data_IF_713627212403
#
_entry.id   IF_713627212403
#
_cell.length_a   1.000
_cell.length_b   1.000
_cell.length_c   1.000
_cell.angle_alpha   90.00
_cell.angle_beta   90.00
_cell.angle_gamma   90.00
#
_symmetry.space_group_name_H-M   'P 1'
#
loop_
_entity.id
_entity.type
_entity.pdbx_description
1 polymer ?
#
# COMPACT_ATOMS: atom_id res chain seq x y z
N UNK A 1 -8.61 2.55 -38.02
CA UNK A 1 -8.89 1.42 -36.89
C UNK A 1 -8.89 2.56 -35.66
N UNK A 2 -9.66 2.33 -34.82
CA UNK A 2 -9.60 3.26 -33.52
C UNK A 2 -8.75 2.64 -32.69
N UNK A 3 -7.71 3.76 -32.67
CA UNK A 3 -6.24 3.02 -31.92
C UNK A 3 -6.97 3.67 -30.26
N UNK A 4 -7.18 2.34 -29.32
CA UNK A 4 -7.27 2.17 -27.95
C UNK A 4 -6.17 3.06 -26.77
N UNK A 5 -7.06 4.02 -26.26
CA UNK A 5 -6.64 4.63 -25.61
C UNK A 5 -5.73 4.65 -24.54
N UNK A 6 -4.79 5.20 -24.12
CA UNK A 6 -3.80 5.03 -22.80
C UNK A 6 -4.25 5.28 -22.00
N UNK A 7 -4.11 4.75 -20.82
CA UNK A 7 -4.30 5.04 -19.42
C UNK A 7 -4.49 5.76 -18.79
N UNK A 8 -3.61 7.10 -19.54
CA UNK A 8 -3.31 8.80 -19.26
C UNK A 8 -4.40 9.44 -19.45
N UNK A 9 -4.73 8.78 -20.71
CA UNK A 9 -5.57 9.68 -22.10
C UNK A 9 -6.94 9.44 -21.17
N UNK A 10 -7.26 8.01 -21.30
CA UNK A 10 -8.98 7.72 -20.38
C UNK A 10 -8.83 8.58 -18.93
N UNK A 11 -7.74 8.55 -18.29
CA UNK A 11 -7.92 9.14 -16.92
C UNK A 11 -8.01 10.82 -17.20
N UNK A 12 -7.38 11.27 -18.06
CA UNK A 12 -7.51 12.55 -18.64
C UNK A 12 -8.75 13.26 -18.73
N UNK A 13 -9.71 12.29 -19.56
CA UNK A 13 -10.92 12.51 -20.11
C UNK A 13 -11.98 12.27 -18.96
N UNK A 14 -11.28 11.87 -17.90
CA UNK A 14 -12.78 11.33 -16.72
C UNK A 14 -13.20 12.65 -16.79
N UNK A 15 -14.84 12.51 -16.29
CA UNK A 15 -15.19 13.66 -15.55
C UNK A 15 -15.62 13.37 -14.71
N UNK A 16 -14.88 13.91 -13.25
CA UNK A 16 -14.45 14.10 -11.67
C UNK A 16 -15.91 14.54 -11.34
N UNK A 17 -16.85 13.46 -10.29
CA UNK A 17 -17.65 14.63 -9.78
C UNK A 17 -16.85 15.31 -8.53
N UNK A 18 -17.16 16.43 -8.17
CA UNK A 18 -16.98 17.22 -6.52
C UNK A 18 -16.68 15.98 -5.24
N UNK A 19 -15.70 16.14 -4.54
CA UNK A 19 -15.37 15.29 -3.73
C UNK A 19 -16.29 15.08 -2.46
N UNK A 20 -17.37 16.44 -2.67
CA UNK A 20 -17.96 16.75 -1.22
C UNK A 20 -19.34 15.78 -1.88
N UNK A 21 -19.70 15.20 -3.31
CA UNK A 21 -20.72 14.63 -3.97
C UNK A 21 -20.12 13.24 -3.47
N UNK A 22 -19.12 12.20 -3.71
CA UNK A 22 -18.81 11.46 -3.57
C UNK A 22 -19.19 10.84 -2.20
N UNK A 23 -18.66 11.81 -2.15
CA UNK A 23 -18.95 11.42 -0.01
C UNK A 23 -20.10 11.57 0.58
N UNK A 24 -20.83 11.82 -0.03
CA UNK A 24 -22.67 11.31 0.13
C UNK A 24 -22.75 10.45 0.08
N UNK A 25 -22.31 9.76 -1.35
CA UNK A 25 -22.63 8.07 -1.10
C UNK A 25 -21.99 7.31 0.13
N UNK A 26 -21.69 8.05 0.67
CA UNK A 26 -20.80 7.73 2.47
C UNK A 26 -21.50 7.45 3.62
N UNK A 27 -22.56 8.12 3.36
CA UNK A 27 -23.48 9.49 3.93
C UNK A 27 -22.10 10.04 5.21
N UNK A 28 -21.20 10.72 4.52
CA UNK A 28 -20.37 11.65 5.12
C UNK A 28 -20.48 12.99 4.99
N UNK A 29 -21.03 14.23 5.89
CA UNK A 29 -21.40 15.32 5.70
C UNK A 29 -19.99 16.12 5.04
N UNK A 30 -20.00 17.32 4.35
CA UNK A 30 -19.18 18.45 4.07
C UNK A 30 -17.96 18.75 5.14
N UNK A 31 -18.70 19.14 6.63
CA UNK A 31 -17.95 19.40 7.85
C UNK A 31 -17.40 18.53 8.26
N UNK A 32 -17.42 17.14 7.78
CA UNK A 32 -16.95 15.22 7.66
C UNK A 32 -15.31 15.50 7.56
N UNK A 33 -14.88 16.51 6.51
CA UNK A 33 -13.89 16.51 5.22
C UNK A 33 -13.14 17.40 5.53
N UNK A 34 -11.82 17.07 5.27
CA UNK A 34 -11.16 18.08 4.86
C UNK A 34 -10.64 18.34 3.42
N UNK A 35 -10.74 19.52 3.03
CA UNK A 35 -10.44 19.41 1.41
C UNK A 35 -9.21 19.81 0.86
N UNK A 36 -9.01 19.43 0.11
CA UNK A 36 -7.29 19.71 -0.78
C UNK A 36 -8.12 19.59 -2.18
N UNK A 37 -8.45 20.89 -2.30
CA UNK A 37 -9.24 20.85 -4.15
C UNK A 37 -10.51 20.49 -3.67
N UNK A 38 -10.59 20.45 -5.07
CA UNK A 38 -12.33 20.15 -5.50
C UNK A 38 -12.18 18.59 -5.45
N UNK A 39 -11.58 18.04 -5.55
CA UNK A 39 -11.15 16.45 -6.08
C UNK A 39 -10.81 15.54 -4.93
N UNK A 40 -10.04 15.80 -4.26
CA UNK A 40 -9.29 15.20 -2.85
C UNK A 40 -10.08 15.53 -1.58
N UNK A 41 -10.13 14.96 -0.55
CA UNK A 41 -10.26 15.33 1.00
C UNK A 41 -9.63 14.14 1.49
N UNK A 42 -9.14 14.54 2.97
CA UNK A 42 -8.81 13.88 3.70
C UNK A 42 -10.21 13.45 4.93
N UNK A 43 -10.26 12.66 5.32
CA UNK A 43 -11.46 12.40 6.54
C UNK A 43 -10.98 13.22 8.09
N UNK A 44 -11.96 13.51 8.32
CA UNK A 44 -11.67 14.67 9.96
C UNK A 44 -11.46 13.66 10.79
N UNK A 45 -10.85 14.20 12.39
CA UNK A 45 -10.80 13.00 13.31
C UNK A 45 -12.24 12.61 13.99
N UNK A 46 -13.09 13.96 13.31
CA UNK A 46 -14.57 14.19 14.26
C UNK A 46 -15.44 12.94 13.57
N UNK A 47 -15.27 12.54 12.10
CA UNK A 47 -15.76 11.74 11.78
C UNK A 47 -15.49 10.33 11.73
N UNK A 48 -13.99 9.82 12.07
CA UNK A 48 -14.12 8.66 12.62
C UNK A 48 -14.30 8.34 13.90
N UNK A 49 -14.24 9.68 14.59
CA UNK A 49 -14.79 9.18 16.33
C UNK A 49 -16.50 8.51 15.80
N UNK A 50 -17.32 9.40 15.47
CA UNK A 50 -18.38 8.77 15.06
C UNK A 50 -19.08 7.85 14.11
N UNK A 51 -17.39 7.41 13.53
CA UNK A 51 -18.09 6.02 12.90
C UNK A 51 -17.50 4.60 14.05
N UNK A 52 -16.62 5.24 14.59
CA UNK A 52 -16.38 4.43 15.78
C UNK A 52 -16.99 2.72 16.25
N UNK A 53 -18.68 2.93 16.25
CA UNK A 53 -19.67 2.06 17.02
C UNK A 53 -20.36 1.77 16.53
N UNK A 54 -20.23 2.07 14.46
CA UNK A 54 -20.77 2.12 13.34
C UNK A 54 -20.99 0.25 13.37
N UNK A 55 -21.78 -0.59 12.72
CA UNK A 55 -21.36 -1.99 12.49
C UNK A 55 -20.57 -2.51 10.93
N UNK A 56 -19.70 -2.94 10.88
CA UNK A 56 -19.00 -3.34 9.97
C UNK A 56 -19.58 -4.06 8.80
N UNK A 57 -18.68 -3.26 7.58
CA UNK A 57 -19.30 -3.98 6.21
C UNK A 57 -18.19 -5.46 5.96
N UNK A 58 -18.34 -6.00 5.43
CA UNK A 58 -17.69 -7.35 4.52
C UNK A 58 -16.69 -6.70 3.89
N UNK A 59 -15.60 -7.58 4.71
CA UNK A 59 -14.29 -7.14 4.04
C UNK A 59 -13.97 -8.22 2.26
N UNK A 60 -13.35 -8.07 1.89
CA UNK A 60 -12.98 -8.78 0.41
C UNK A 60 -11.33 -8.28 0.18
N UNK A 61 -10.76 -9.56 0.35
CA UNK A 61 -9.33 -9.23 0.35
C UNK A 61 -8.99 -9.80 -1.44
N UNK A 62 -7.90 -9.19 -2.27
CA UNK A 62 -7.80 -9.35 -3.21
C UNK A 62 -6.52 -9.96 -3.40
N UNK A 63 -5.98 -10.28 -3.74
CA UNK A 63 -4.75 -10.97 -3.79
C UNK A 63 -4.28 -11.66 -5.27
N UNK A 64 -3.28 -12.67 -5.45
CA UNK A 64 -2.79 -12.85 -6.96
C UNK A 64 -1.90 -13.78 -6.48
N UNK A 65 -1.43 -15.10 -7.69
CA UNK A 65 -0.27 -15.94 -7.09
C UNK A 65 0.92 -15.05 -7.55
N UNK A 66 2.02 -15.51 -7.24
CA UNK A 66 3.33 -15.22 -7.18
C UNK A 66 3.67 -14.31 -8.82
N UNK A 67 3.99 -12.54 -8.44
CA UNK A 67 4.25 -11.91 -9.36
C UNK A 67 5.27 -12.27 -10.17
N UNK A 68 4.97 -12.27 -11.71
CA UNK A 68 5.52 -12.91 -12.97
C UNK A 68 5.93 -11.31 -13.78
N UNK A 69 6.77 -11.25 -14.60
CA UNK A 69 7.15 -10.35 -15.52
C UNK A 69 6.20 -9.47 -16.29
N UNK A 70 4.90 -10.24 -16.45
CA UNK A 70 4.08 -9.97 -17.11
C UNK A 70 2.95 -9.11 -16.21
N UNK A 71 2.61 -9.61 -15.05
CA UNK A 71 2.04 -8.52 -13.60
C UNK A 71 0.50 -9.54 -14.12
N UNK A 72 0.03 -9.33 -13.11
CA UNK A 72 -1.28 -10.11 -12.71
C UNK A 72 -2.43 -9.48 -12.67
N UNK A 73 -2.62 -8.12 -12.60
CA UNK A 73 -3.24 -6.92 -12.77
C UNK A 73 -4.28 -7.04 -11.55
N UNK A 74 -3.91 -7.37 -10.11
CA UNK A 74 -4.57 -6.59 -9.21
C UNK A 74 -5.62 -5.28 -8.68
N UNK A 75 -4.57 -4.34 -8.93
CA UNK A 75 -5.32 -3.22 -8.59
C UNK A 75 -6.28 -3.24 -9.63
N UNK A 76 -6.20 -2.99 -11.37
CA UNK A 76 -7.02 -3.24 -12.08
C UNK A 76 -8.45 -3.94 -11.46
N UNK A 77 -7.91 -5.77 -11.03
CA UNK A 77 -9.33 -6.21 -10.53
C UNK A 77 -10.12 -6.17 -9.51
N UNK A 78 -9.37 -5.30 -8.38
CA UNK A 78 -9.92 -4.51 -7.07
C UNK A 78 -10.50 -3.28 -7.64
N UNK A 79 -10.20 -2.53 -8.28
CA UNK A 79 -11.06 -1.33 -8.99
C UNK A 79 -12.18 -1.57 -9.39
N UNK A 80 -12.18 -2.63 -10.61
CA UNK A 80 -12.95 -3.31 -11.57
C UNK A 80 -13.88 -3.97 -10.42
N UNK A 81 -14.02 -4.98 -9.74
CA UNK A 81 -14.95 -5.41 -8.16
C UNK A 81 -15.68 -4.38 -7.60
N UNK A 82 -15.02 -3.41 -7.36
CA UNK A 82 -15.30 -2.31 -6.86
C UNK A 82 -16.55 -1.19 -7.00
N UNK A 83 -16.40 -0.67 -8.64
CA UNK A 83 -16.96 -0.50 -9.65
C UNK A 83 -18.61 -0.94 -10.20
N UNK A 84 -18.19 -2.68 -9.91
CA UNK A 84 -19.38 -3.25 -10.35
C UNK A 84 -20.31 -3.43 -9.31
N UNK A 85 -19.32 -3.59 -7.83
CA UNK A 85 -20.62 -3.43 -7.21
C UNK A 85 -21.44 -2.00 -6.79
N UNK A 86 -20.58 -1.17 -7.17
CA UNK A 86 -21.56 0.29 -7.47
C UNK A 86 -22.71 0.05 -8.43
N UNK A 87 -22.14 -0.43 -9.70
CA UNK A 87 -23.05 -0.76 -10.56
C UNK A 87 -24.22 -1.68 -10.09
N UNK A 88 -23.89 -2.68 -9.29
CA UNK A 88 -25.38 -3.41 -8.84
C UNK A 88 -25.70 -2.60 -7.40
N UNK A 89 -25.55 -1.53 -7.23
CA UNK A 89 -26.46 -0.79 -6.49
C UNK A 89 -26.27 -0.84 -5.02
N UNK A 90 -24.87 -1.42 -4.51
CA UNK A 90 -23.91 -2.07 -3.72
C UNK A 90 -23.72 -0.56 -3.12
N UNK A 91 -23.49 -0.37 -1.70
CA UNK A 91 -22.64 0.47 -1.04
C UNK A 91 -21.28 -0.09 -0.56
N UNK A 92 -20.53 0.62 -1.48
CA UNK A 92 -18.93 -0.03 -1.95
C UNK A 92 -18.09 0.97 -1.79
N UNK A 93 -16.82 0.52 -1.22
CA UNK A 93 -15.44 1.56 -1.14
C UNK A 93 -14.12 0.73 -1.49
N UNK A 94 -13.58 0.95 -2.16
CA UNK A 94 -12.16 0.48 -2.42
C UNK A 94 -11.03 1.24 -1.35
N UNK A 95 -10.19 0.27 -0.97
CA UNK A 95 -9.35 0.72 0.10
C UNK A 95 -8.14 0.31 -0.61
N UNK A 96 -6.99 1.20 -0.83
CA UNK A 96 -6.12 1.00 -1.86
C UNK A 96 -4.73 1.74 -0.88
N UNK A 97 -3.37 1.39 -0.74
CA UNK A 97 -2.00 2.15 -0.91
C UNK A 97 -2.16 3.14 -2.26
N UNK A 98 -1.41 4.63 -1.25
CA UNK A 98 -0.95 5.52 -2.09
C UNK A 98 0.46 4.79 -2.73
N UNK A 99 0.70 5.14 -3.81
CA UNK A 99 1.80 4.70 -4.68
C UNK A 99 2.97 5.51 -4.61
N UNK A 100 4.18 4.97 -4.67
CA UNK A 100 5.65 5.85 -4.26
C UNK A 100 6.23 6.53 -5.22
N UNK A 101 6.61 7.81 -5.37
CA UNK A 101 7.26 8.37 -6.50
C UNK A 101 8.60 8.07 -7.16
N UNK A 102 9.19 7.30 -6.57
CA UNK A 102 10.45 6.43 -7.30
C UNK A 102 9.33 5.31 -8.28
N UNK A 103 9.05 4.33 -7.48
CA UNK A 103 8.09 3.94 -8.98
C UNK A 103 7.16 4.47 -9.91
N UNK A 104 6.69 5.27 -9.59
CA UNK A 104 6.18 5.87 -10.33
C UNK A 104 6.90 6.76 -11.63
N UNK A 105 8.31 7.19 -11.60
CA UNK A 105 9.30 7.79 -12.30
C UNK A 105 10.24 6.15 -13.06
N UNK A 106 10.02 4.92 -12.52
CA UNK A 106 10.82 4.02 -12.88
C UNK A 106 9.87 2.67 -13.78
N UNK A 107 9.96 1.60 -14.01
CA UNK A 107 9.88 0.47 -14.85
C UNK A 107 8.35 0.25 -14.68
N UNK A 108 7.91 0.18 -13.07
CA UNK A 108 6.48 -0.47 -12.97
C UNK A 108 4.94 0.88 -13.29
N UNK A 109 5.81 2.58 -13.27
CA UNK A 109 4.88 3.43 -13.40
C UNK A 109 4.30 4.17 -12.00
N UNK A 110 3.01 4.36 -12.79
CA UNK A 110 1.87 4.82 -11.37
C UNK A 110 0.88 3.58 -11.41
N UNK A 111 0.58 3.94 -9.99
CA UNK A 111 -0.74 2.32 -9.36
C UNK A 111 -2.00 2.98 -9.25
N UNK A 112 -2.64 3.50 -10.17
CA UNK A 112 -3.90 4.00 -10.26
C UNK A 112 -4.98 3.11 -10.67
N UNK A 113 -4.22 1.90 -11.51
CA UNK A 113 -5.18 1.07 -12.13
C UNK A 113 -4.93 0.96 -13.54
N UNK A 114 -5.73 0.51 -13.98
CA UNK A 114 -5.93 0.63 -15.79
C UNK A 114 -7.12 0.23 -16.18
N UNK A 115 -6.90 0.79 -17.61
CA UNK A 115 -7.62 1.23 -18.47
C UNK A 115 -9.39 1.92 -17.82
N UNK A 116 -10.30 1.01 -18.45
CA UNK A 116 -11.82 2.01 -17.48
C UNK A 116 -11.72 1.40 -15.99
N UNK A 117 -10.70 1.06 -15.53
CA UNK A 117 -10.62 0.70 -13.72
C UNK A 117 -9.69 1.26 -13.30
N UNK A 118 -9.95 2.68 -12.80
CA UNK A 118 -8.57 3.69 -12.34
C UNK A 118 -9.39 4.77 -11.63
N UNK A 119 -8.72 4.57 -10.68
CA UNK A 119 -8.91 5.36 -9.60
C UNK A 119 -8.34 7.39 -9.97
N UNK A 120 -8.92 8.24 -9.74
CA UNK A 120 -8.71 9.41 -10.28
C UNK A 120 -8.80 10.30 -9.19
N UNK A 121 -8.34 11.72 -8.79
CA UNK A 121 -7.25 12.45 -10.47
C UNK A 121 -6.13 11.33 -9.93
N UNK A 122 -5.54 10.81 -11.57
CA UNK A 122 -4.31 10.05 -11.42
C UNK A 122 -2.91 10.77 -11.54
N UNK A 123 -2.96 11.59 -11.64
CA UNK A 123 -1.57 12.12 -11.38
C UNK A 123 -1.54 12.61 -10.24
N UNK A 124 -2.38 13.02 -9.57
CA UNK A 124 -2.20 13.75 -8.06
C UNK A 124 -1.94 12.01 -7.21
N UNK A 125 -2.93 11.51 -7.52
CA UNK A 125 -2.49 10.42 -6.70
C UNK A 125 -1.03 9.91 -6.94
N UNK A 126 -0.29 9.71 -8.13
CA UNK A 126 0.92 9.06 -8.32
C UNK A 126 1.95 10.27 -7.84
N UNK A 127 1.80 11.75 -7.56
CA UNK A 127 2.59 12.19 -7.66
C UNK A 127 2.55 12.96 -6.07
N UNK A 128 2.81 14.11 -5.69
CA UNK A 128 2.81 14.29 -4.08
C UNK A 128 1.32 14.10 -3.56
N UNK A 129 0.55 14.02 -3.92
CA UNK A 129 -1.39 13.00 -3.49
C UNK A 129 -1.33 14.77 -2.19
N UNK A 130 -1.79 14.03 -1.24
CA UNK A 130 -1.77 15.24 -0.20
C UNK A 130 -1.04 15.86 0.63
N UNK A 131 0.45 14.72 0.58
CA UNK A 131 1.51 15.23 1.35
C UNK A 131 2.04 14.59 2.26
N UNK A 132 1.12 13.37 2.50
CA UNK A 132 1.47 12.36 3.13
C UNK A 132 3.40 11.71 3.41
N UNK A 133 3.28 11.12 2.31
CA UNK A 133 4.82 10.75 2.20
C UNK A 133 6.25 11.79 2.73
N UNK A 134 5.91 13.17 1.85
CA UNK A 134 6.47 14.11 2.19
C UNK A 134 6.87 14.60 3.96
N UNK A 135 5.78 14.13 4.69
CA UNK A 135 5.33 14.16 5.91
C UNK A 135 6.40 13.11 6.59
N UNK A 136 6.26 11.80 6.09
CA UNK A 136 7.10 10.76 6.40
C UNK A 136 8.26 10.81 6.42
N UNK A 137 8.83 11.47 5.01
CA UNK A 137 10.37 11.84 4.63
C UNK A 137 11.21 12.83 6.32
N UNK A 138 9.79 13.67 6.17
CA UNK A 138 10.30 15.06 6.71
C UNK A 138 10.49 14.33 8.47
N UNK A 139 9.69 13.42 8.93
CA UNK A 139 9.86 12.73 10.58
C UNK A 139 10.90 12.05 10.28
N UNK A 140 11.15 10.89 9.69
CA UNK A 140 11.96 10.09 9.71
C UNK A 140 13.36 11.36 9.50
N UNK A 141 13.76 12.06 8.84
CA UNK A 141 14.73 12.51 8.54
C UNK A 141 14.74 13.97 9.56
N UNK A 142 14.26 14.40 10.55
CA UNK A 142 14.22 14.67 11.71
C UNK A 142 14.38 14.02 12.92
N UNK A 143 14.06 12.67 12.51
CA UNK A 143 14.78 11.64 13.74
C UNK A 143 16.41 11.30 13.95
N UNK A 144 16.68 11.45 12.41
CA UNK A 144 18.04 11.32 11.93
C UNK A 144 18.77 12.19 12.26
N UNK A 145 18.43 13.77 11.91
CA UNK A 145 19.16 14.35 12.46
C UNK A 145 19.22 15.33 14.33
N UNK A 146 17.88 14.65 14.50
CA UNK A 146 18.31 14.91 16.59
C UNK A 146 19.66 13.66 16.57
N UNK A 147 19.15 12.53 16.10
CA UNK A 147 20.43 11.67 16.18
C UNK A 147 21.68 12.16 16.17
N UNK A 148 21.98 12.63 15.47
CA UNK A 148 23.28 13.00 14.98
C UNK A 148 23.82 14.49 15.64
N UNK A 149 22.20 15.46 15.88
CA UNK A 149 23.01 16.10 16.88
C UNK A 149 23.14 15.57 17.93
N UNK A 150 22.93 15.36 18.99
CA UNK A 150 22.77 14.36 20.26
C UNK A 150 24.22 14.35 20.29
N UNK A 151 24.65 13.13 19.58
CA UNK A 151 25.95 13.00 19.50
C UNK A 151 27.38 14.06 19.49
N UNK A 152 26.72 15.09 18.03
CA UNK A 152 27.85 16.43 18.18
C UNK A 152 27.43 17.21 19.85
N UNK A 153 26.60 17.24 20.14
CA UNK A 153 25.91 18.24 21.22
C UNK A 153 26.55 17.34 22.61
N UNK A 154 27.60 16.30 22.61
CA UNK A 154 27.74 15.81 24.00
C UNK A 154 28.04 14.03 23.87
N UNK A 155 26.66 13.74 23.66
CA UNK A 155 26.57 12.30 23.34
C UNK A 155 26.05 12.37 24.76
N UNK A 156 24.90 12.42 25.48
CA UNK A 156 24.66 11.80 26.93
C UNK A 156 24.80 10.48 27.11
N UNK A 157 23.69 10.12 25.91
CA UNK A 157 23.07 9.14 25.64
C UNK A 157 23.99 7.78 25.77
N UNK A 158 25.37 8.09 25.16
CA UNK A 158 26.49 7.46 25.08
C UNK A 158 26.19 6.29 23.85
N UNK A 159 25.63 6.95 22.69
CA UNK A 159 25.62 6.24 21.14
C UNK A 159 26.67 5.88 21.06
N UNK A 160 26.85 4.52 20.39
CA UNK A 160 28.06 3.99 19.59
C UNK A 160 27.62 4.47 17.95
N UNK A 161 28.43 5.65 17.48
CA UNK A 161 28.42 5.83 16.25
C UNK A 161 28.52 4.93 15.06
N UNK A 162 29.25 3.26 15.63
CA UNK A 162 29.10 2.48 14.72
C UNK A 162 27.97 1.16 15.26
N UNK A 163 27.21 2.34 15.88
CA UNK A 163 25.70 1.21 16.31
C UNK A 163 24.59 1.82 16.08
N UNK A 164 24.57 2.43 14.99
CA UNK A 164 23.51 3.69 14.26
C UNK A 164 22.58 2.83 13.34
N UNK A 165 21.04 2.33 13.81
CA UNK A 165 20.67 1.80 12.99
C UNK A 165 19.42 2.97 11.94
N UNK A 166 19.17 3.60 12.98
CA UNK A 166 18.42 4.46 11.65
C UNK A 166 18.98 5.27 10.61
N UNK A 167 18.14 4.80 9.46
CA UNK A 167 18.91 5.68 8.19
C UNK A 167 17.86 6.84 7.73
N UNK A 168 18.58 7.41 6.89
CA UNK A 168 18.24 8.76 6.43
C UNK A 168 16.87 8.21 5.31
N UNK A 169 16.03 8.90 4.50
CA UNK A 169 15.11 8.40 3.20
C UNK A 169 14.97 9.47 2.55
N UNK A 170 14.40 9.00 1.24
CA UNK A 170 14.12 10.04 0.16
C UNK A 170 12.99 9.03 -0.75
N UNK A 171 11.96 10.05 -1.50
CA UNK A 171 11.04 8.86 -1.80
C UNK A 171 11.18 8.71 -3.42
N UNK A 172 12.55 8.12 -3.60
CA UNK A 172 12.95 7.99 -5.17
C UNK A 172 13.81 6.86 -5.30
N UNK A 173 14.00 6.37 -6.53
CA UNK A 173 14.74 5.08 -6.44
C UNK A 173 16.13 5.48 -6.84
N UNK A 174 16.93 5.59 -5.67
CA UNK A 174 18.46 6.57 -5.90
C UNK A 174 19.73 5.01 -5.17
N UNK A 175 20.24 4.67 -6.28
CA UNK A 175 21.65 3.56 -5.66
C UNK A 175 22.72 4.18 -5.41
N UNK A 176 22.43 5.78 -6.06
CA UNK A 176 23.96 6.05 -5.34
C UNK A 176 24.11 6.39 -3.73
N UNK A 177 22.72 7.00 -3.40
CA UNK A 177 22.46 7.04 -1.90
C UNK A 177 22.24 5.89 -0.88
N UNK A 178 22.31 4.63 -1.40
CA UNK A 178 22.43 3.61 -0.59
C UNK A 178 23.83 3.52 0.56
N UNK A 179 24.72 3.83 -0.02
CA UNK A 179 26.13 3.78 1.36
C UNK A 179 26.43 5.08 0.76
N UNK A 180 26.56 6.41 2.10
CA UNK A 180 27.10 7.23 1.93
C UNK A 180 27.72 8.15 3.04
N UNK A 181 29.02 8.54 3.20
CA UNK A 181 29.54 8.94 4.17
C UNK A 181 29.05 10.64 4.52
N UNK A 182 28.01 10.61 5.66
CA UNK A 182 27.89 11.75 6.30
C UNK A 182 28.91 13.08 7.51
N UNK A 183 28.58 13.73 7.89
CA UNK A 183 29.12 14.64 8.86
C UNK A 183 30.67 14.99 8.13
N UNK A 184 31.04 14.98 6.85
CA UNK A 184 32.33 15.51 6.11
C UNK A 184 32.60 17.08 6.86
N UNK A 185 33.69 17.76 6.63
CA UNK A 185 33.96 19.00 6.72
C UNK A 185 34.75 19.42 8.02
N UNK A 186 34.06 20.74 8.75
CA UNK A 186 34.79 20.81 10.19
C UNK A 186 34.05 19.99 11.27
N UNK A 187 34.66 20.19 12.47
CA UNK A 187 34.05 19.92 13.73
C UNK A 187 32.63 20.08 13.67
N UNK A 188 32.28 21.24 13.04
CA UNK A 188 30.80 21.52 13.24
C UNK A 188 30.25 20.66 12.31
N UNK A 189 30.33 20.02 11.62
CA UNK A 189 29.60 19.58 10.49
C UNK A 189 29.37 17.71 10.98
N UNK A 190 29.58 17.70 12.19
CA UNK A 190 28.92 16.24 13.17
C UNK A 190 30.18 15.55 13.11
N UNK A 191 29.65 14.16 13.58
CA UNK A 191 30.75 12.78 13.44
C UNK A 191 30.73 12.61 12.04
N UNK A 192 31.74 12.25 11.58
CA UNK A 192 31.91 11.21 10.26
C UNK A 192 31.69 10.27 10.48
N UNK A 193 30.54 9.46 9.69
CA UNK A 193 30.03 8.32 9.50
C UNK A 193 29.44 7.91 8.27
N UNK A 194 29.26 6.54 8.05
CA UNK A 194 28.17 6.24 6.92
C UNK A 194 26.89 5.76 7.47
N UNK A 195 26.26 6.30 6.16
CA UNK A 195 24.62 6.09 6.71
C UNK A 195 24.22 5.73 5.32
N UNK A 196 22.99 5.80 5.13
CA UNK A 196 22.26 4.89 3.99
C UNK A 196 20.64 6.04 3.69
N UNK A 197 20.56 5.95 2.36
CA UNK A 197 19.19 6.80 2.18
C UNK A 197 18.07 5.63 1.63
N UNK A 198 17.00 4.90 2.60
CA UNK A 198 16.14 4.42 1.98
C UNK A 198 14.86 4.85 1.47
N UNK A 199 14.41 4.32 0.34
CA UNK A 199 13.05 4.75 -0.13
C UNK A 199 11.95 4.75 1.02
N UNK A 200 11.22 6.21 1.06
CA UNK A 200 10.42 6.61 2.03
C UNK A 200 9.21 5.40 2.60
N UNK A 201 8.93 4.76 1.66
CA UNK A 201 7.98 3.52 1.66
C UNK A 201 8.65 2.89 2.50
N UNK A 202 10.22 2.21 2.62
CA UNK A 202 10.67 1.69 3.40
C UNK A 202 11.22 2.03 5.07
N UNK A 203 10.86 3.33 4.98
CA UNK A 203 10.93 3.61 6.42
C UNK A 203 9.80 2.80 7.19
N UNK A 204 10.44 2.69 8.46
CA UNK A 204 9.65 1.87 10.03
C UNK A 204 8.80 2.85 10.31
N UNK A 205 8.62 4.15 9.67
CA UNK A 205 7.48 5.46 10.43
C UNK A 205 6.42 5.32 9.12
N UNK A 206 6.82 5.40 8.13
CA UNK A 206 5.06 4.13 7.17
C UNK A 206 4.86 3.01 7.59
N UNK A 207 5.29 1.94 8.04
CA UNK A 207 4.86 0.65 8.88
C UNK A 207 4.10 1.60 10.13
N UNK A 208 4.45 2.20 11.27
CA UNK A 208 4.24 2.56 12.36
C UNK A 208 2.56 3.72 11.81
N UNK A 209 2.71 4.06 10.94
CA UNK A 209 1.75 4.97 10.81
C UNK A 209 0.75 4.19 10.40
N UNK A 210 0.95 3.32 9.31
CA UNK A 210 -0.14 2.21 8.59
C UNK A 210 -0.74 1.70 9.65
N UNK A 211 -0.12 1.28 10.91
CA UNK A 211 -0.65 0.71 12.10
C UNK A 211 -1.05 1.37 12.89
N UNK A 212 -0.85 2.21 13.33
CA UNK A 212 -1.35 2.60 14.33
C UNK A 212 -3.15 3.17 14.10
N UNK A 213 -3.78 3.28 15.36
CA UNK A 213 -5.09 3.55 15.79
C UNK A 213 -5.99 4.65 15.60
N UNK A 214 -4.74 5.45 16.36
CA UNK A 214 -4.96 7.20 16.53
C UNK A 214 -3.73 7.78 16.62
N UNK A 215 -3.73 8.89 17.49
CA UNK A 215 -2.41 9.90 17.59
C UNK A 215 -1.63 9.31 18.69
N UNK A 216 -2.71 9.39 19.82
CA UNK A 216 -1.85 8.15 20.96
C UNK A 216 -1.10 7.07 20.65
N UNK A 217 -1.56 6.17 20.10
CA UNK A 217 -1.02 5.20 19.61
C UNK A 217 0.35 5.47 18.84
N UNK A 218 -0.16 6.20 17.57
CA UNK A 218 0.93 6.84 16.76
C UNK A 218 2.43 7.58 17.56
N UNK A 219 1.87 8.01 18.67
CA UNK A 219 2.77 8.61 19.42
C UNK A 219 4.06 7.64 20.37
N UNK A 220 3.37 6.48 20.85
CA UNK A 220 3.15 5.65 21.92
C UNK A 220 4.45 4.28 20.72
N UNK A 221 3.93 4.01 19.28
CA UNK A 221 4.59 3.60 18.76
C UNK A 221 6.05 4.44 17.80
N UNK A 222 6.19 5.16 18.09
CA UNK A 222 7.35 6.41 17.38
C UNK A 222 8.53 6.14 18.66
N UNK A 223 7.98 6.84 19.78
CA UNK A 223 8.18 6.53 20.82
C UNK A 223 9.39 5.69 21.27
N UNK A 224 9.01 4.32 20.76
CA UNK A 224 9.31 2.97 20.59
C UNK A 224 10.73 2.55 19.82
N UNK A 225 10.42 3.16 18.74
CA UNK A 225 11.82 3.41 17.60
C UNK A 225 12.85 2.84 18.32
N UNK A 226 13.62 2.00 17.53
CA UNK A 226 15.03 1.72 18.72
C UNK A 226 15.53 2.49 17.04
N UNK A 227 16.82 3.72 17.73
CA UNK A 227 17.74 3.84 16.59
C UNK A 227 18.77 3.48 16.26
N UNK A 228 19.43 3.50 17.52
CA UNK A 228 20.80 3.03 17.80
C UNK A 228 21.01 2.10 19.04
N UNK A 229 22.04 1.79 19.04
CA UNK A 229 22.71 1.39 20.58
C UNK A 229 23.60 1.89 21.45
N UNK A 230 23.82 2.23 22.34
CA UNK A 230 24.85 2.80 23.31
C UNK A 230 26.05 1.91 23.58
N UNK A 231 27.08 2.39 23.90
CA UNK A 231 28.62 2.00 24.36
C UNK A 231 28.33 0.25 25.17
N UNK A 232 27.30 0.40 25.74
CA UNK A 232 26.67 -0.73 26.71
C UNK A 232 26.42 -1.83 26.19
N UNK A 233 25.86 -1.42 24.67
CA UNK A 233 24.55 -2.22 23.92
C UNK A 233 23.38 -2.38 24.23
N UNK A 234 22.71 -1.31 25.35
CA UNK A 234 21.76 -1.00 25.22
C UNK A 234 20.97 -0.19 24.16
N UNK A 235 19.77 -0.79 23.95
CA UNK A 235 19.15 0.42 22.64
C UNK A 235 18.40 1.55 23.30
N UNK A 236 18.47 2.50 22.23
CA UNK A 236 18.37 4.11 22.04
C UNK A 236 17.71 4.40 21.56
N UNK A 237 15.95 4.71 21.78
CA UNK A 237 14.87 5.20 21.80
C UNK A 237 14.75 6.27 21.21
N UNK A 238 13.92 6.50 20.47
CA UNK A 238 13.05 7.95 19.40
C UNK A 238 12.60 8.99 20.77
N UNK A 239 12.25 8.10 22.25
CA UNK A 239 11.48 8.31 23.01
C UNK A 239 13.01 9.21 23.48
N UNK A 240 13.95 8.62 23.94
CA UNK A 240 15.46 8.98 24.87
C UNK A 240 16.13 10.18 24.11
N UNK A 241 15.49 10.54 22.59
CA UNK A 241 15.76 11.81 21.91
C UNK A 241 15.12 12.62 21.77
N UNK A 242 14.02 12.41 23.04
CA UNK A 242 12.80 13.13 22.83
C UNK A 242 12.14 13.67 21.68
N UNK A 243 12.30 13.05 20.15
CA UNK A 243 11.70 13.33 19.00
C UNK A 243 10.21 12.93 19.18
N UNK A 244 9.92 12.25 19.69
CA UNK A 244 7.97 11.62 19.28
C UNK A 244 7.22 12.97 19.52
N UNK A 245 7.07 13.73 20.04
CA UNK A 245 6.49 14.96 19.60
C UNK A 245 6.52 15.86 18.50
N UNK A 246 7.70 16.23 17.96
CA UNK A 246 8.14 16.60 16.70
C UNK A 246 7.75 15.36 15.65
N UNK A 247 7.92 14.12 15.78
CA UNK A 247 7.35 13.85 14.80
C UNK A 247 6.18 13.74 14.71
N UNK A 248 5.01 13.40 15.49
CA UNK A 248 4.08 13.48 15.59
C UNK A 248 3.44 14.87 15.16
N UNK A 249 3.67 16.18 15.31
CA UNK A 249 3.24 17.23 14.87
C UNK A 249 3.52 17.18 13.09
N UNK A 250 4.73 16.60 12.80
CA UNK A 250 4.76 16.47 10.92
C UNK A 250 3.72 15.83 10.89
N UNK A 251 3.29 14.25 11.27
CA UNK A 251 2.75 13.20 10.88
C UNK A 251 1.30 13.79 11.29
N UNK A 252 0.46 15.15 11.56
CA UNK A 252 -0.71 14.56 12.07
C UNK A 252 -1.36 14.66 11.22
N UNK A 253 -1.74 15.57 10.19
CA UNK A 253 -2.50 15.51 8.63
C UNK A 253 -2.18 13.93 8.19
N UNK A 254 -0.93 13.59 8.21
CA UNK A 254 -0.51 12.39 7.40
C UNK A 254 -1.33 10.93 7.82
N UNK A 255 -2.07 11.24 9.22
CA UNK A 255 -2.31 10.26 9.97
C UNK A 255 -3.64 9.85 9.28
N UNK A 256 -4.86 11.10 8.97
CA UNK A 256 -6.03 11.03 8.58
C UNK A 256 -6.27 10.70 7.08
N UNK A 257 -7.13 9.20 6.91
CA UNK A 257 -7.19 8.89 5.47
C UNK A 257 -7.22 9.52 4.39
N UNK A 258 -7.47 9.14 3.09
CA UNK A 258 -7.66 10.20 2.08
C UNK A 258 -8.41 9.80 1.26
N UNK A 259 -9.55 10.08 0.82
CA UNK A 259 -10.97 10.26 0.17
C UNK A 259 -10.96 10.50 -1.07
N UNK A 260 -10.91 9.98 -1.94
CA UNK A 260 -10.98 9.80 -3.97
C UNK A 260 -12.01 9.23 -4.53
N UNK A 261 -12.20 9.11 -6.13
CA UNK A 261 -13.14 8.22 -6.55
C UNK A 261 -12.52 7.29 -7.86
N UNK A 262 -13.09 6.31 -8.24
CA UNK A 262 -13.02 5.59 -9.51
C UNK A 262 -13.39 6.47 -10.33
N UNK A 263 -13.30 6.20 -11.82
CA UNK A 263 -13.83 6.60 -13.12
C UNK A 263 -15.35 6.60 -13.04
N UNK A 264 -16.07 5.19 -12.56
CA UNK A 264 -17.40 5.68 -12.27
C UNK A 264 -17.92 6.04 -10.67
N UNK A 265 -17.08 7.01 -10.43
CA UNK A 265 -17.40 7.30 -8.89
C UNK A 265 -17.85 6.51 -7.97
N UNK A 266 -17.16 5.58 -8.01
CA UNK A 266 -17.44 4.69 -6.68
C UNK A 266 -16.03 5.41 -5.54
N UNK A 267 -16.42 5.42 -4.33
CA UNK A 267 -15.62 6.33 -3.53
C UNK A 267 -14.35 4.90 -3.20
N UNK A 268 -13.27 5.66 -3.02
CA UNK A 268 -11.58 4.87 -2.77
C UNK A 268 -11.28 5.57 -1.67
N UNK A 269 -10.45 4.92 -0.50
CA UNK A 269 -9.86 5.38 0.36
C UNK A 269 -8.50 5.00 0.22
N UNK A 270 -7.62 6.09 -0.08
CA UNK A 270 -6.01 5.35 -0.21
C UNK A 270 -5.25 6.17 0.76
N UNK A 271 -4.61 5.29 1.60
CA UNK A 271 -3.70 5.92 3.02
C UNK A 271 -2.36 5.25 3.08
N UNK A 272 -1.58 5.24 3.09
CA UNK A 272 -0.40 4.71 3.35
C UNK A 272 0.12 4.10 2.28
N UNK A 273 1.57 3.30 1.89
CA UNK A 273 2.25 2.50 1.07
C UNK A 273 2.96 1.80 1.46
N UNK A 274 3.20 1.00 2.50
CA UNK A 274 4.71 0.41 3.34
C UNK A 274 4.53 -0.82 2.00
N UNK A 275 5.71 -1.10 1.66
CA UNK A 275 5.73 -2.15 0.85
C UNK A 275 6.51 -3.57 1.44
N UNK A 276 5.67 -4.67 1.22
CA UNK A 276 5.21 -5.99 0.71
C UNK A 276 6.38 -6.99 1.45
N UNK A 277 7.94 -6.32 0.63
CA UNK A 277 8.60 -6.62 0.99
C UNK A 277 9.55 -6.11 1.97
N UNK A 278 8.91 -5.57 3.15
CA UNK A 278 9.87 -4.67 3.45
C UNK A 278 8.97 -4.77 5.08
N UNK A 279 7.80 -4.61 4.70
CA UNK A 279 6.46 -4.20 5.97
C UNK A 279 5.27 -4.97 5.56
N UNK A 280 4.25 -4.90 6.08
CA UNK A 280 3.24 -5.24 5.51
C UNK A 280 2.26 -5.43 4.50
N UNK A 281 2.50 -4.26 3.35
CA UNK A 281 2.43 -4.16 2.83
C UNK A 281 0.90 -4.03 2.01
N UNK A 282 0.13 -3.34 2.97
CA UNK A 282 -1.14 -3.14 2.61
C UNK A 282 -1.65 -1.82 3.43
N UNK A 283 -2.40 -1.32 2.69
CA UNK A 283 -3.54 0.28 3.25
C UNK A 283 -2.96 0.26 4.89
N UNK A 284 -3.59 1.47 5.08
CA UNK A 284 -3.60 1.95 6.55
C UNK A 284 -4.42 0.98 7.46
N UNK A 285 -4.60 0.65 8.67
CA UNK A 285 -5.52 0.38 10.02
C UNK A 285 -6.72 1.31 9.81
N UNK A 286 -6.15 2.65 9.97
CA UNK A 286 -7.41 4.00 10.12
C UNK A 286 -8.46 4.07 8.89
N UNK A 287 -7.31 3.81 7.27
CA UNK A 287 -8.02 3.05 6.06
C UNK A 287 -9.49 1.76 6.32
N UNK A 288 -9.19 1.00 6.69
CA UNK A 288 -9.32 -0.36 6.25
C UNK A 288 -11.12 -0.39 7.39
N UNK A 289 -10.36 0.67 8.60
CA UNK A 289 -11.56 0.28 9.91
C UNK A 289 -12.94 1.46 9.21
N UNK A 290 -12.42 2.79 8.93
CA UNK A 290 -13.04 3.31 8.22
C UNK A 290 -13.71 3.08 7.20
N UNK A 291 -12.95 2.67 6.05
CA UNK A 291 -14.38 2.18 4.96
C UNK A 291 -15.16 0.69 5.12
N UNK A 292 -14.63 0.16 6.15
CA UNK A 292 -15.85 -1.02 6.78
C UNK A 292 -16.98 -0.56 7.27
N UNK A 293 -16.90 0.77 8.26
CA UNK A 293 -18.01 1.43 9.19
C UNK A 293 -19.05 2.48 8.06
N UNK A 294 -18.10 2.40 6.75
CA UNK A 294 -18.60 3.93 6.01
C UNK A 294 -19.34 3.07 4.89
N UNK A 295 -19.14 1.76 4.13
CA UNK A 295 -20.12 0.75 3.20
C UNK A 295 -20.25 -0.73 3.60
N UNK A 296 -21.33 -1.07 2.95
CA UNK A 296 -21.55 -2.65 2.99
C UNK A 296 -20.41 -3.48 2.74
N UNK A 297 -19.73 -3.08 1.67
CA UNK A 297 -18.27 -3.61 1.33
C UNK A 297 -17.09 -3.16 0.85
N UNK A 298 -16.16 -3.82 1.69
CA UNK A 298 -14.90 -3.35 1.11
C UNK A 298 -13.88 -3.77 0.22
N UNK A 299 -13.75 -3.56 -0.80
CA UNK A 299 -12.56 -3.72 -1.55
C UNK A 299 -11.54 -3.22 -0.99
N UNK A 300 -10.04 -4.79 -0.46
CA UNK A 300 -9.13 -3.81 -0.42
C UNK A 300 -7.92 -5.07 -1.17
N UNK A 301 -6.84 -4.61 -0.99
CA UNK A 301 -5.62 -5.42 -1.49
C UNK A 301 -4.46 -5.79 -1.06
N UNK A 302 -3.21 -6.63 -1.24
CA UNK A 302 -2.12 -7.25 -0.35
C UNK A 302 -1.42 -6.73 -1.56
N UNK A 303 0.09 -6.12 -1.20
CA UNK A 303 1.29 -6.27 -2.17
C UNK A 303 1.84 -7.53 -2.43
N UNK A 304 2.28 -7.85 -3.87
CA UNK A 304 2.93 -9.51 -4.01
C UNK A 304 1.91 -10.13 -4.02
N UNK A 305 2.18 -11.48 -4.33
CA UNK A 305 1.37 -12.20 -4.27
C UNK A 305 0.75 -13.20 -2.63
N UNK A 306 -0.16 -14.23 -3.06
CA UNK A 306 -0.74 -14.76 -1.69
C UNK A 306 0.16 -15.13 -0.50
N UNK A 307 1.47 -15.71 -1.10
CA UNK A 307 2.47 -15.95 -0.43
C UNK A 307 3.47 -14.83 0.73
N UNK A 308 2.85 -13.72 0.10
CA UNK A 308 3.89 -12.91 1.05
C UNK A 308 3.28 -11.71 1.43
N UNK A 309 2.14 -11.09 0.47
CA UNK A 309 1.28 -9.92 0.94
C UNK A 309 0.14 -10.41 1.71
N UNK A 310 -0.83 -11.58 0.96
CA UNK A 310 -1.67 -11.49 1.73
C UNK A 310 -1.41 -12.21 3.17
N UNK A 311 -0.41 -13.20 3.30
CA UNK A 311 -0.04 -13.56 4.39
C UNK A 311 0.23 -12.88 5.65
N UNK A 312 0.74 -11.38 5.17
CA UNK A 312 1.19 -10.57 5.95
C UNK A 312 -0.31 -9.77 6.29
N UNK A 313 -1.12 -9.68 5.26
CA UNK A 313 -2.31 -9.11 5.89
C UNK A 313 -3.19 -9.82 6.77
N UNK A 314 -2.82 -10.79 6.58
CA UNK A 314 -3.93 -11.49 7.85
C UNK A 314 -3.27 -11.91 9.07
N UNK A 315 -1.63 -12.25 9.12
CA UNK A 315 -0.97 -12.51 10.06
C UNK A 315 -0.65 -11.30 10.93
N UNK A 316 -0.86 -10.28 10.22
CA UNK A 316 -0.18 -8.92 10.70
C UNK A 316 -0.92 -7.86 11.08
N UNK A 317 -1.69 -7.50 10.11
CA UNK A 317 -3.14 -6.31 9.61
C UNK A 317 -4.25 -7.00 10.77
N UNK A 318 -4.43 -7.56 10.18
CA UNK A 318 -5.62 -8.52 10.73
C UNK A 318 -5.61 -9.03 12.42
N UNK A 319 -4.49 -9.48 12.48
CA UNK A 319 -4.35 -9.68 13.84
C UNK A 319 -4.38 -8.74 14.83
N UNK A 320 -3.44 -7.32 14.63
CA UNK A 320 -3.64 -6.18 15.13
C UNK A 320 -4.35 -5.59 14.86
N UNK A 321 -5.55 -5.27 14.31
CA UNK A 321 -6.58 -4.49 14.05
C UNK A 321 -7.91 -5.28 14.45
N UNK A 322 -8.12 -6.23 14.84
CA UNK A 322 -9.18 -7.27 14.47
C UNK A 322 -10.03 -7.88 13.75
N UNK A 323 -9.20 -7.73 12.47
CA UNK A 323 -10.34 -8.00 11.52
C UNK A 323 -10.45 -9.21 10.29
N UNK A 324 -11.13 -9.32 9.91
CA UNK A 324 -11.01 -10.92 9.40
C UNK A 324 -11.71 -10.43 7.76
N UNK A 325 -11.10 -11.07 6.47
CA UNK A 325 -11.72 -11.66 5.45
C UNK A 325 -12.91 -11.91 5.06
N UNK A 326 -13.98 -11.59 4.76
CA UNK A 326 -15.43 -12.72 4.31
C UNK A 326 -15.32 -13.37 3.26
N UNK A 327 -14.12 -12.92 2.43
CA UNK A 327 -13.42 -13.76 1.37
C UNK A 327 -12.41 -12.94 0.93
N UNK A 328 -11.55 -13.83 -0.22
CA UNK A 328 -10.50 -13.81 -0.59
C UNK A 328 -10.69 -14.00 -1.90
N UNK A 329 -10.34 -13.07 -3.18
CA UNK A 329 -10.05 -12.86 -4.32
C UNK A 329 -8.83 -13.04 -4.97
N UNK A 330 -8.38 -14.45 -5.38
CA UNK A 330 -7.05 -14.55 -5.88
C UNK A 330 -6.96 -14.32 -7.80
N UNK A 331 -6.23 -13.72 -7.88
CA UNK A 331 -5.91 -13.15 -9.59
C UNK A 331 -5.00 -14.43 -9.75
N UNK A 332 -5.59 -14.98 -10.83
CA UNK A 332 -4.05 -16.17 -11.86
C UNK A 332 -4.31 -14.81 -13.35
N UNK A 333 -3.56 -15.20 -14.05
CA UNK A 333 -3.78 -15.40 -15.42
C UNK A 333 -2.96 -16.52 -16.24
N UNK A 334 -3.40 -16.48 -17.08
CA UNK A 334 -2.64 -17.72 -17.83
C UNK A 334 -1.61 -17.21 -18.51
N UNK A 335 -1.11 -16.69 -18.85
CA UNK A 335 0.29 -16.11 -18.81
C UNK A 335 1.58 -16.42 -18.06
N UNK A 336 0.94 -16.27 -16.42
CA UNK A 336 1.64 -15.80 -15.44
C UNK A 336 1.98 -17.70 -15.15
N UNK A 337 0.76 -18.53 -14.94
CA UNK A 337 0.89 -20.02 -15.04
C UNK A 337 1.39 -20.78 -16.02
N UNK A 338 1.89 -20.40 -17.32
CA UNK A 338 2.47 -20.99 -18.54
C UNK A 338 4.13 -20.39 -18.11
N UNK A 339 4.22 -19.29 -17.58
CA UNK A 339 5.39 -19.10 -17.45
C UNK A 339 6.16 -19.68 -15.98
N UNK A 340 5.16 -19.91 -15.33
CA UNK A 340 5.73 -20.90 -14.09
C UNK A 340 5.50 -22.48 -14.28
N UNK A 341 5.43 -22.94 -15.96
CA UNK A 341 5.72 -24.15 -16.42
C UNK A 341 6.57 -24.13 -17.52
N UNK A 342 7.74 -22.71 -17.55
CA UNK A 342 8.38 -22.78 -18.57
C UNK A 342 8.58 -22.33 -19.58
N UNK A 343 7.70 -21.77 -20.03
CA UNK A 343 7.40 -20.86 -21.19
C UNK A 343 8.17 -19.70 -21.30
N UNK A 344 9.26 -19.47 -21.75
CA UNK A 344 10.33 -17.97 -21.97
C UNK A 344 8.86 -16.95 -22.50
N UNK A 345 9.44 -15.83 -21.81
CA UNK A 345 8.10 -14.46 -21.57
C UNK A 345 8.19 -14.30 -23.10
N UNK A 346 8.85 -14.25 -23.95
CA UNK A 346 8.75 -13.51 -25.75
C UNK A 346 7.37 -14.18 -26.14
N UNK A 347 7.23 -16.16 -25.56
CA UNK A 347 6.39 -16.90 -25.85
C UNK A 347 5.01 -17.15 -25.33
N UNK A 348 4.91 -16.02 -24.26
CA UNK A 348 3.81 -15.85 -23.28
C UNK A 348 2.41 -16.14 -23.81
N UNK A 349 2.23 -15.73 -25.13
CA UNK A 349 1.09 -15.47 -26.25
C UNK A 349 0.62 -16.69 -27.00
N UNK A 350 1.76 -17.38 -27.11
CA UNK A 350 1.66 -18.66 -27.77
C UNK A 350 0.68 -19.42 -26.85
N UNK A 351 0.00 -20.50 -27.58
CA UNK A 351 -1.00 -21.40 -26.74
C UNK A 351 0.03 -22.70 -26.25
N UNK A 352 -0.08 -22.83 -24.93
CA UNK A 352 0.83 -24.30 -24.19
C UNK A 352 -0.13 -24.85 -23.70
N UNK A 353 -0.79 -25.69 -23.59
CA UNK A 353 -1.45 -26.53 -22.57
C UNK A 353 -0.30 -27.13 -21.54
N UNK A 354 0.22 -28.22 -21.88
CA UNK A 354 1.63 -28.62 -21.43
C UNK A 354 1.98 -27.98 -20.32
N UNK A 355 2.51 -26.81 -20.90
CA UNK A 355 3.13 -25.56 -19.93
C UNK A 355 2.41 -25.33 -18.64
N UNK A 356 0.99 -25.03 -19.10
CA UNK A 356 -0.05 -24.39 -18.00
C UNK A 356 -0.18 -25.59 -17.26
N UNK A 357 -0.18 -26.54 -17.50
CA UNK A 357 -0.73 -28.32 -16.81
C UNK A 357 0.60 -28.26 -15.79
N UNK A 358 1.73 -28.10 -16.00
CA UNK A 358 3.17 -27.69 -15.36
C UNK A 358 3.01 -26.78 -14.47
N UNK A 359 2.58 -25.35 -14.54
CA UNK A 359 2.45 -24.32 -13.84
C UNK A 359 1.84 -23.93 -12.90
N UNK A 360 0.25 -25.18 -13.38
CA UNK A 360 -1.49 -24.72 -12.31
C UNK A 360 -1.09 -25.15 -10.87
N UNK A 361 0.53 -26.00 -10.76
CA UNK A 361 0.46 -26.37 -9.71
C UNK A 361 0.64 -25.30 -8.17
N UNK A 362 0.97 -24.78 -9.22
CA UNK A 362 1.56 -22.62 -8.33
C UNK A 362 0.03 -22.45 -8.00
N UNK A 363 -0.69 -22.24 -8.66
CA UNK A 363 -2.32 -21.86 -7.97
C UNK A 363 -3.01 -22.85 -6.64
N UNK A 364 -2.58 -23.94 -7.36
CA UNK A 364 -3.31 -24.97 -6.49
C UNK A 364 -2.45 -24.39 -5.07
N UNK A 365 -1.13 -24.18 -4.99
CA UNK A 365 -0.59 -23.99 -3.41
C UNK A 365 -0.87 -22.81 -2.70
N UNK A 366 -1.35 -21.85 -3.89
CA UNK A 366 -1.76 -20.42 -3.34
C UNK A 366 -3.66 -20.75 -2.78
N UNK A 367 -4.13 -21.46 -3.68
CA UNK A 367 -5.35 -21.78 -2.86
C UNK A 367 -5.31 -22.44 -1.60
N UNK A 368 -4.69 -23.65 -1.59
CA UNK A 368 -4.12 -24.30 -0.70
C UNK A 368 -3.79 -23.46 0.91
N UNK A 369 -2.99 -22.76 0.68
CA UNK A 369 -2.70 -21.73 1.75
C UNK A 369 -3.87 -20.61 2.08
N UNK A 370 -4.66 -20.09 1.20
CA UNK A 370 -5.53 -19.56 2.01
C UNK A 370 -6.64 -19.74 2.61
N UNK A 371 -6.89 -21.38 1.88
CA UNK A 371 -8.35 -22.19 2.42
C UNK A 371 -7.22 -22.19 4.21
N UNK A 372 -6.36 -22.77 4.71
CA UNK A 372 -5.57 -22.94 6.01
C UNK A 372 -6.32 -21.39 6.90
N UNK A 373 -6.41 -20.41 6.63
CA UNK A 373 -7.42 -19.03 7.13
C UNK A 373 -8.20 -19.66 7.44
N UNK A 374 -8.95 -20.32 6.88
CA UNK A 374 -10.82 -20.90 7.05
C UNK A 374 -11.45 -19.34 5.97
N UNK A 375 -10.72 -19.06 5.23
CA UNK A 375 -11.41 -17.87 4.38
C UNK A 375 -12.32 -18.04 3.16
N UNK A 376 -13.24 -18.04 2.81
CA UNK A 376 -13.65 -18.32 1.22
C UNK A 376 -12.79 -17.46 0.38
N UNK A 377 -12.40 -18.47 -0.63
CA UNK A 377 -11.38 -18.43 -2.03
C UNK A 377 -12.17 -18.26 -3.10
N UNK A 378 -12.01 -17.15 -4.11
CA UNK A 378 -12.74 -16.93 -5.33
C UNK A 378 -11.72 -16.95 -6.36
N UNK A 379 -11.29 -17.35 -7.26
CA UNK A 379 -10.37 -17.65 -8.34
C UNK A 379 -10.97 -16.55 -9.29
N UNK A 380 -10.27 -15.54 -9.48
CA UNK A 380 -10.06 -14.49 -10.82
C UNK A 380 -9.32 -15.01 -11.82
N UNK A 381 -9.80 -15.26 -13.31
CA UNK A 381 -8.70 -15.22 -14.21
C UNK A 381 -8.58 -13.55 -14.73
N UNK A 382 -7.33 -13.37 -14.73
CA UNK A 382 -7.46 -11.98 -15.60
C UNK A 382 -7.34 -12.10 -17.15
N UNK A 383 -8.00 -12.20 -17.70
CA UNK A 383 -8.53 -12.59 -19.09
C UNK A 383 -7.35 -11.68 -20.36
N UNK A 384 -6.25 -12.48 -21.27
CA UNK A 384 -5.56 -11.18 -22.28
C UNK A 384 -6.10 -11.91 -23.64
N UNK A 385 -5.89 -10.81 -24.54
CA UNK A 385 -6.78 -11.19 -25.59
C UNK A 385 -5.96 -12.57 -26.67
N UNK A 386 -4.74 -13.07 -25.84
CA UNK A 386 -3.88 -13.82 -26.39
C UNK A 386 -4.16 -15.06 -26.00
N UNK A 387 -5.01 -15.38 -24.78
CA UNK A 387 -5.67 -16.54 -23.90
C UNK A 387 -6.52 -17.26 -24.65
N UNK A 388 -6.04 -18.94 -25.31
CA UNK A 388 -6.96 -19.34 -25.73
C UNK A 388 -8.27 -20.12 -24.78
N UNK A 389 -9.50 -20.68 -25.64
CA UNK A 389 -10.95 -20.79 -24.48
C UNK A 389 -10.12 -22.84 -24.46
N UNK A 390 -9.24 -23.11 -25.00
CA UNK A 390 -9.00 -24.43 -24.32
C UNK A 390 -7.75 -23.74 -23.13
N UNK A 391 -7.36 -23.33 -23.04
CA UNK A 391 -6.21 -22.44 -21.61
C UNK A 391 -7.26 -22.64 -20.30
N UNK A 392 -8.17 -21.24 -20.82
CA UNK A 392 -8.91 -20.42 -20.03
C UNK A 392 -10.24 -21.79 -19.12
N UNK A 393 -10.56 -22.94 -20.09
CA UNK A 393 -11.46 -24.10 -20.02
C UNK A 393 -10.70 -24.74 -18.99
N UNK A 394 -9.58 -25.10 -18.87
CA UNK A 394 -8.26 -25.81 -18.15
C UNK A 394 -8.03 -25.47 -16.63
N UNK A 395 -8.19 -23.97 -16.62
CA UNK A 395 -8.04 -23.83 -14.91
C UNK A 395 -8.94 -23.58 -14.63
N UNK A 396 -10.69 -23.11 -15.42
CA UNK A 396 -11.75 -23.28 -14.78
C UNK A 396 -12.12 -24.61 -14.22
N UNK A 397 -12.40 -25.39 -15.16
CA UNK A 397 -12.43 -27.09 -15.15
C UNK A 397 -11.08 -26.87 -13.49
N UNK A 398 -9.91 -27.19 -13.43
CA UNK A 398 -9.22 -27.28 -12.22
C UNK A 398 -9.35 -26.58 -11.09
N UNK A 399 -9.79 -25.42 -10.85
CA UNK A 399 -10.77 -24.67 -9.25
C UNK A 399 -11.78 -25.35 -8.87
N UNK A 400 -12.77 -26.09 -10.55
CA UNK A 400 -14.06 -26.31 -9.74
C UNK A 400 -13.66 -28.25 -8.93
N UNK A 401 -12.69 -28.29 -9.09
CA UNK A 401 -12.03 -29.41 -8.85
C UNK A 401 -11.36 -29.63 -7.29
N UNK A 402 -10.81 -28.44 -7.30
CA UNK A 402 -10.36 -28.52 -5.91
C UNK A 402 -11.08 -26.84 -5.08
#
# INVERSE_FOLDING_TARGET
>A
RNKMKSDIQIAQEAVMEPITEVAKRLDIREDELELYGKYKAKFSDELLERLKDEPDGKLVLVTAINPTPAGEGKTTTSVGLGQAFGKLGKKAVIALREPSLGPCFGIKGGAAGGGYAQVVPMEDLNLHFTGDFHAITSANNLLAALLDNHIQQGNELGIDPRQIIWKRCLDMNDRVLRNVVVGLGSKMDGMVREDHFVITVASEIMAVLCLADDMEDLKRRLGNIIVAYNFEGKPVTADDLHATGSMAALLKDALKPNLIQTLEHTPAIVHGGPFANIAHGCNSVRATKAALKLADIVVTEAGFGADLGAEKFLDIKCRKAGLKPDAVVLVATVRALKYNGGVPKENLSDENLEALKKGIVNLEKHIENVQKYHVPVVVTLNSFVSDTEAEVAYIENFCKAV
#
